data_IF_192174213221
#
_entry.id   IF_192174213221
#
_cell.length_a   1.000
_cell.length_b   1.000
_cell.length_c   1.000
_cell.angle_alpha   90.00
_cell.angle_beta   90.00
_cell.angle_gamma   90.00
#
_symmetry.space_group_name_H-M   'P 1'
#
loop_
_entity.id
_entity.type
_entity.pdbx_description
1 polymer ?
#
# COMPACT_ATOMS: atom_id res chain seq x y z
N UNK A 1 42.38 1.55 6.86
CA UNK A 1 42.39 0.44 6.33
C UNK A 1 41.36 -0.05 5.52
N UNK A 2 40.96 -1.20 4.67
CA UNK A 2 40.07 -2.10 4.62
C UNK A 2 39.92 -3.53 5.71
N UNK A 3 38.54 -3.24 6.33
CA UNK A 3 37.94 -5.12 7.17
C UNK A 3 37.28 -5.25 6.72
N UNK A 4 37.25 -6.00 5.79
CA UNK A 4 36.09 -6.90 5.03
C UNK A 4 35.31 -8.35 5.72
N UNK A 5 34.32 -8.37 7.11
CA UNK A 5 34.15 -9.02 7.09
C UNK A 5 33.41 -10.36 6.05
N UNK A 6 33.76 -11.46 6.33
CA UNK A 6 33.34 -12.86 5.16
C UNK A 6 32.15 -13.65 6.05
N UNK A 7 30.74 -13.28 5.40
CA UNK A 7 29.61 -13.99 5.81
C UNK A 7 29.41 -15.51 5.11
N UNK A 8 29.84 -17.06 5.88
CA UNK A 8 29.46 -17.98 5.27
C UNK A 8 28.20 -18.35 5.29
N UNK A 9 27.90 -18.43 3.73
CA UNK A 9 26.52 -19.08 3.89
C UNK A 9 26.00 -20.52 3.86
N UNK A 10 25.43 -21.61 4.50
CA UNK A 10 25.61 -23.13 4.88
C UNK A 10 23.96 -22.99 4.07
N UNK A 11 23.83 -24.38 2.87
CA UNK A 11 22.40 -24.54 2.86
C UNK A 11 22.22 -25.66 2.87
N UNK A 12 21.52 -26.10 3.77
CA UNK A 12 20.41 -27.18 4.04
C UNK A 12 19.33 -27.30 3.84
N UNK A 13 18.86 -27.86 3.00
CA UNK A 13 17.28 -28.52 2.79
C UNK A 13 16.27 -27.47 2.95
N UNK A 14 16.38 -26.69 2.24
CA UNK A 14 15.29 -25.60 2.48
C UNK A 14 15.13 -24.10 3.70
N UNK A 15 16.35 -24.63 4.75
CA UNK A 15 16.36 -23.56 5.69
C UNK A 15 17.56 -22.01 5.53
N UNK A 16 17.35 -21.26 5.54
CA UNK A 16 18.71 -20.01 5.40
C UNK A 16 19.29 -20.08 7.23
N UNK A 17 20.24 -20.49 7.66
CA UNK A 17 21.08 -19.83 8.49
C UNK A 17 22.04 -18.52 8.13
N UNK A 18 22.02 -17.71 8.92
CA UNK A 18 22.56 -16.49 8.63
C UNK A 18 23.35 -16.75 10.05
N UNK A 19 24.55 -16.86 10.17
CA UNK A 19 25.66 -16.88 11.21
C UNK A 19 26.75 -15.25 10.95
N UNK A 20 26.27 -14.62 12.02
CA UNK A 20 27.18 -13.58 12.32
C UNK A 20 28.03 -13.39 13.23
N UNK A 21 29.93 -13.11 13.54
CA UNK A 21 30.58 -12.82 14.16
C UNK A 21 30.60 -11.80 14.66
N UNK A 22 29.89 -10.95 15.52
CA UNK A 22 30.47 -9.76 16.35
C UNK A 22 31.70 -9.95 17.31
N UNK A 23 32.99 -9.52 17.09
CA UNK A 23 34.13 -9.46 18.28
C UNK A 23 33.46 -7.95 19.19
N UNK A 24 33.21 -8.24 20.50
CA UNK A 24 32.59 -7.18 21.31
C UNK A 24 34.11 -6.92 21.70
N UNK A 25 34.59 -5.88 22.03
CA UNK A 25 36.22 -5.13 22.32
C UNK A 25 35.32 -4.85 24.48
N UNK A 26 35.09 -5.74 24.74
CA UNK A 26 35.32 -6.60 26.34
C UNK A 26 36.12 -7.11 26.54
N UNK A 27 36.78 -7.26 28.37
CA UNK A 27 37.95 -7.91 28.84
C UNK A 27 37.69 -9.16 28.86
N UNK A 28 36.76 -9.99 29.11
CA UNK A 28 35.95 -11.04 29.44
C UNK A 28 35.65 -12.04 27.98
N UNK A 29 36.50 -12.91 27.76
CA UNK A 29 36.67 -13.96 26.47
C UNK A 29 35.50 -14.57 26.12
N UNK A 30 34.29 -13.92 25.86
CA UNK A 30 33.44 -14.77 25.53
C UNK A 30 33.03 -14.71 24.13
N UNK A 31 32.80 -15.62 23.14
CA UNK A 31 32.47 -15.44 22.05
C UNK A 31 30.80 -15.52 22.30
N UNK A 32 29.94 -14.37 21.59
CA UNK A 32 28.67 -14.36 21.64
C UNK A 32 27.93 -14.78 19.87
N UNK A 33 27.72 -16.12 19.53
CA UNK A 33 27.30 -16.24 18.41
C UNK A 33 25.97 -16.08 18.33
N UNK A 34 24.97 -15.32 17.65
CA UNK A 34 23.46 -15.26 17.47
C UNK A 34 23.20 -16.28 16.06
N UNK A 35 22.24 -17.25 16.25
CA UNK A 35 21.73 -17.68 15.32
C UNK A 35 20.12 -16.75 14.72
N UNK A 36 20.04 -16.77 13.98
CA UNK A 36 18.84 -16.57 13.55
C UNK A 36 18.34 -17.57 12.80
N UNK A 37 16.69 -18.23 13.10
CA UNK A 37 16.33 -19.41 12.36
C UNK A 37 15.03 -18.96 11.83
N UNK A 38 14.36 -18.65 10.78
CA UNK A 38 13.23 -18.48 10.19
C UNK A 38 12.39 -19.38 10.33
N UNK A 39 11.73 -19.84 11.47
CA UNK A 39 10.82 -20.17 11.15
C UNK A 39 9.07 -19.85 11.17
N UNK A 40 8.32 -20.34 10.74
CA UNK A 40 7.22 -19.40 10.60
C UNK A 40 6.13 -19.10 11.78
N UNK A 41 6.42 -17.64 12.44
CA UNK A 41 5.54 -16.72 13.64
C UNK A 41 5.77 -16.86 14.70
N UNK A 42 6.39 -17.76 15.48
CA UNK A 42 6.39 -17.39 16.87
C UNK A 42 8.23 -16.89 17.21
N UNK A 43 8.27 -16.54 18.42
CA UNK A 43 9.84 -16.22 18.69
C UNK A 43 9.40 -16.92 20.38
N UNK A 44 10.53 -18.01 20.80
CA UNK A 44 11.06 -18.38 21.94
C UNK A 44 12.50 -18.27 21.78
N UNK A 45 13.00 -18.33 23.20
CA UNK A 45 14.13 -18.29 23.26
C UNK A 45 14.45 -19.75 23.79
N UNK A 46 15.79 -20.91 22.89
CA UNK A 46 15.85 -22.07 23.85
C UNK A 46 17.40 -21.62 24.16
N UNK A 47 17.58 -22.46 24.95
CA UNK A 47 18.67 -22.37 25.20
C UNK A 47 19.62 -23.58 25.08
N UNK A 48 20.87 -23.43 24.27
CA UNK A 48 21.51 -24.60 23.57
C UNK A 48 22.56 -25.03 24.74
N UNK A 49 23.00 -26.08 24.73
CA UNK A 49 23.83 -27.12 26.08
C UNK A 49 25.27 -26.88 25.24
N UNK A 50 26.40 -27.36 26.33
CA UNK A 50 27.45 -26.67 26.22
C UNK A 50 28.12 -27.91 25.38
N UNK A 51 27.59 -28.94 25.37
CA UNK A 51 28.01 -30.19 24.88
C UNK A 51 28.12 -30.37 23.24
N UNK A 52 27.09 -29.65 22.42
CA UNK A 52 26.63 -29.48 21.13
C UNK A 52 27.72 -28.44 20.18
N UNK A 53 28.28 -27.49 21.35
CA UNK A 53 29.01 -26.65 20.45
C UNK A 53 29.92 -27.33 20.37
N UNK A 54 30.49 -27.90 20.91
CA UNK A 54 32.11 -28.59 21.07
C UNK A 54 32.12 -29.68 19.48
N UNK A 55 31.23 -30.04 19.43
CA UNK A 55 30.93 -31.28 17.84
C UNK A 55 31.67 -30.30 16.76
N UNK A 56 30.66 -29.42 16.39
CA UNK A 56 30.66 -28.35 15.03
C UNK A 56 31.67 -27.99 15.29
N UNK A 57 32.51 -27.32 16.42
CA UNK A 57 34.00 -26.53 16.52
C UNK A 57 35.33 -27.19 15.64
N UNK A 58 35.13 -28.88 15.89
CA UNK A 58 35.68 -29.77 15.24
C UNK A 58 35.94 -29.78 13.84
N UNK A 59 34.49 -29.70 13.10
CA UNK A 59 34.29 -29.54 11.67
C UNK A 59 34.91 -28.19 10.82
N UNK A 60 35.30 -27.44 11.79
CA UNK A 60 35.58 -26.32 10.65
C UNK A 60 37.25 -26.14 10.84
N UNK A 61 37.91 -27.10 11.02
CA UNK A 61 39.25 -26.12 11.33
C UNK A 61 40.03 -27.29 10.43
N UNK A 62 39.76 -27.78 9.58
CA UNK A 62 40.77 -28.91 8.54
C UNK A 62 39.79 -29.25 7.02
N UNK A 63 40.83 -27.76 6.28
CA UNK A 63 39.73 -27.97 4.94
C UNK A 63 41.16 -28.74 3.56
N UNK A 64 41.82 -29.72 4.23
CA UNK A 64 43.03 -30.69 3.18
C UNK A 64 42.47 -32.31 3.05
N UNK A 65 40.98 -32.50 2.95
CA UNK A 65 40.45 -34.07 2.28
C UNK A 65 39.83 -33.96 1.36
N UNK A 66 39.95 -33.74 -0.32
CA UNK A 66 39.11 -34.01 -1.40
C UNK A 66 40.13 -35.02 -1.97
N UNK A 67 39.52 -36.87 -1.94
CA UNK A 67 39.72 -37.34 -2.80
C UNK A 67 39.45 -38.90 -2.17
N UNK A 68 38.59 -39.85 -2.46
CA UNK A 68 38.52 -41.13 -2.71
C UNK A 68 37.23 -41.54 -2.30
N UNK A 69 36.76 -42.50 -3.12
CA UNK A 69 34.72 -43.03 -2.51
C UNK A 69 35.25 -44.27 -1.95
N UNK A 70 34.75 -44.00 -0.55
CA UNK A 70 33.90 -45.46 0.04
C UNK A 70 33.14 -44.85 1.34
N UNK A 71 32.23 -45.20 1.22
CA UNK A 71 31.35 -45.35 2.31
C UNK A 71 29.53 -44.96 1.81
N UNK A 72 29.15 -45.92 1.54
CA UNK A 72 27.73 -46.28 0.73
C UNK A 72 26.59 -46.71 2.31
N UNK A 73 27.30 -46.62 3.40
CA UNK A 73 26.69 -47.04 4.28
C UNK A 73 25.69 -46.38 4.89
N UNK A 74 26.38 -45.09 5.54
CA UNK A 74 25.90 -44.05 6.07
C UNK A 74 24.44 -43.23 5.66
N UNK A 75 23.91 -43.56 3.73
CA UNK A 75 22.45 -43.44 3.27
C UNK A 75 21.90 -44.00 3.65
N UNK A 76 21.65 -45.37 4.14
CA UNK A 76 20.59 -46.24 4.50
C UNK A 76 19.53 -46.25 5.04
N UNK A 77 19.56 -45.56 6.76
CA UNK A 77 19.34 -45.70 7.96
C UNK A 77 17.91 -44.95 7.89
N UNK A 78 17.59 -43.48 6.69
CA UNK A 78 16.61 -42.75 7.08
C UNK A 78 15.19 -42.73 5.86
N UNK A 79 15.62 -43.45 5.51
CA UNK A 79 14.41 -44.12 4.20
C UNK A 79 13.11 -44.32 4.93
N UNK A 80 13.37 -45.56 5.62
CA UNK A 80 11.93 -46.48 6.67
C UNK A 80 11.04 -45.53 7.63
N UNK A 81 10.90 -44.86 8.19
CA UNK A 81 10.00 -44.42 8.93
C UNK A 81 8.37 -43.83 8.67
N UNK A 82 7.80 -44.38 7.16
CA UNK A 82 6.74 -43.78 7.21
C UNK A 82 5.83 -44.60 6.98
N UNK A 83 5.56 -45.87 7.34
CA UNK A 83 4.44 -46.98 7.33
C UNK A 83 4.45 -47.53 8.45
N UNK A 84 4.15 -46.91 9.65
CA UNK A 84 3.47 -48.40 10.87
C UNK A 84 3.35 -46.93 11.67
N UNK A 85 2.57 -47.53 13.13
CA UNK A 85 2.15 -47.17 14.05
C UNK A 85 0.93 -45.95 13.62
N UNK A 86 -0.17 -46.49 12.47
CA UNK A 86 -1.31 -46.55 13.33
C UNK A 86 -2.10 -48.08 13.62
N UNK A 87 -2.67 -48.46 14.24
CA UNK A 87 -3.28 -49.22 14.85
C UNK A 87 -2.41 -50.01 16.62
N UNK A 88 -2.88 -51.21 17.21
CA UNK A 88 -2.56 -51.63 18.49
C UNK A 88 -1.92 -50.40 19.40
N UNK A 89 -2.44 -50.08 20.74
CA UNK A 89 -3.37 -50.49 21.56
C UNK A 89 -2.79 -51.43 22.78
N UNK A 90 -3.07 -51.04 24.05
CA UNK A 90 -2.90 -51.45 25.40
C UNK A 90 -1.41 -51.54 26.33
N UNK A 91 -1.63 -50.56 27.40
CA UNK A 91 -0.66 -50.94 28.59
C UNK A 91 -1.57 -51.43 29.45
N UNK A 92 -1.23 -52.13 30.30
CA UNK A 92 -1.43 -52.96 31.31
C UNK A 92 -0.29 -52.40 32.32
N UNK A 93 -0.82 -52.75 33.62
CA UNK A 93 0.07 -52.35 35.33
C UNK A 93 0.95 -53.52 35.66
N UNK A 94 1.64 -53.00 36.21
CA UNK A 94 2.24 -53.42 37.65
C UNK A 94 2.85 -52.75 38.78
N UNK A 95 2.36 -52.01 39.83
CA UNK A 95 2.48 -52.69 40.79
C UNK A 95 3.66 -52.36 41.56
N UNK A 96 4.34 -52.04 43.33
CA UNK A 96 4.20 -51.71 44.02
C UNK A 96 4.58 -50.85 45.12
N UNK A 97 4.88 -50.84 46.03
CA UNK A 97 3.99 -50.67 47.53
C UNK A 97 4.18 -50.03 48.64
N UNK A 98 3.50 -50.69 49.49
CA UNK A 98 2.87 -50.39 51.52
C UNK A 98 3.32 -48.48 52.03
N UNK A 99 2.02 -48.40 52.38
CA UNK A 99 1.76 -47.69 54.12
C UNK A 99 2.73 -45.95 54.12
N UNK A 100 1.98 -45.52 55.01
CA UNK A 100 1.49 -46.02 56.20
C UNK A 100 -0.36 -45.70 55.75
N UNK A 101 -1.23 -45.22 56.80
CA UNK A 101 -1.08 -45.17 58.05
C UNK A 101 -2.97 -45.37 58.57
N UNK A 102 -3.21 -45.22 60.07
CA UNK A 102 -4.61 -45.34 60.22
C UNK A 102 -5.69 -43.70 60.73
N UNK A 103 -6.57 -44.14 60.34
CA UNK A 103 -7.68 -42.83 60.63
C UNK A 103 -9.17 -43.43 61.76
N UNK A 104 -9.01 -43.60 63.14
CA UNK A 104 -9.91 -43.66 63.85
C UNK A 104 -10.80 -43.59 64.12
N UNK A 105 -12.28 -44.33 63.63
CA UNK A 105 -13.75 -43.90 64.06
C UNK A 105 -13.91 -43.54 65.72
N UNK A 106 -14.75 -42.19 65.59
CA UNK A 106 -15.73 -42.30 66.70
C UNK A 106 -16.61 -41.19 66.18
N UNK A 107 -17.79 -41.61 66.03
CA UNK A 107 -19.63 -40.95 66.29
C UNK A 107 -19.66 -40.43 67.18
N UNK A 108 -20.51 -39.28 67.26
CA UNK A 108 -21.89 -38.98 67.64
C UNK A 108 -22.06 -37.38 67.26
N UNK A 109 -23.68 -37.53 67.17
CA UNK A 109 -24.20 -36.39 67.51
C UNK A 109 -24.48 -35.04 66.31
N UNK A 110 -25.30 -34.62 65.88
CA UNK A 110 -26.93 -34.50 66.12
C UNK A 110 -27.31 -34.37 64.80
N UNK A 111 -28.52 -34.89 64.60
CA UNK A 111 -29.58 -35.09 63.88
C UNK A 111 -30.93 -34.04 64.38
N UNK A 112 -31.05 -33.11 63.26
CA UNK A 112 -32.03 -32.79 63.21
C UNK A 112 -32.48 -31.81 62.30
N UNK A 113 -32.45 -31.27 60.92
CA UNK A 113 -32.16 -30.03 60.11
C UNK A 113 -32.61 -30.65 58.52
N UNK A 114 -33.12 -31.49 58.79
CA UNK A 114 -33.16 -31.99 57.21
C UNK A 114 -34.69 -31.33 56.60
N UNK A 115 -36.12 -31.72 57.25
CA UNK A 115 -36.87 -31.43 56.48
C UNK A 115 -37.13 -30.06 56.52
N UNK A 116 -36.72 -28.97 57.20
CA UNK A 116 -37.32 -27.43 57.45
C UNK A 116 -36.22 -26.58 55.55
N UNK A 117 -35.20 -27.39 55.47
CA UNK A 117 -33.96 -27.37 54.54
C UNK A 117 -34.82 -27.50 53.26
N UNK A 118 -35.53 -28.89 53.22
CA UNK A 118 -36.09 -29.31 51.74
C UNK A 118 -37.33 -28.36 51.34
N UNK A 119 -37.94 -27.76 52.30
CA UNK A 119 -39.03 -26.69 52.29
C UNK A 119 -38.54 -25.73 51.95
N UNK A 120 -37.79 -24.88 52.48
CA UNK A 120 -37.25 -23.60 52.66
C UNK A 120 -36.52 -23.69 51.10
N UNK A 121 -35.73 -24.83 50.44
CA UNK A 121 -35.25 -24.34 49.29
C UNK A 121 -35.92 -24.71 48.07
N UNK A 122 -37.20 -25.74 48.48
CA UNK A 122 -38.56 -25.58 47.21
C UNK A 122 -39.00 -24.17 47.37
N UNK A 123 -39.25 -23.44 48.51
CA UNK A 123 -39.86 -22.08 48.08
C UNK A 123 -39.19 -20.62 47.70
N UNK A 124 -37.66 -21.28 48.10
CA UNK A 124 -36.49 -20.30 47.71
C UNK A 124 -36.07 -20.77 45.67
N UNK A 125 -36.49 -21.77 45.18
CA UNK A 125 -36.43 -22.16 44.04
C UNK A 125 -37.76 -21.41 43.19
N UNK A 126 -38.97 -21.69 44.20
CA UNK A 126 -40.11 -20.79 43.08
C UNK A 126 -40.24 -19.55 43.64
N UNK A 127 -39.91 -18.64 44.50
CA UNK A 127 -39.31 -17.52 44.31
C UNK A 127 -38.37 -16.87 43.31
N UNK A 128 -37.23 -18.09 43.03
CA UNK A 128 -36.20 -17.46 41.60
C UNK A 128 -37.26 -17.41 40.77
N UNK A 129 -37.79 -18.28 40.39
CA UNK A 129 -38.11 -18.80 39.26
C UNK A 129 -39.31 -17.22 38.77
N UNK A 130 -39.84 -17.31 39.93
CA UNK A 130 -41.02 -16.22 40.07
C UNK A 130 -40.31 -14.76 39.61
N UNK A 131 -38.99 -14.53 40.29
CA UNK A 131 -38.54 -13.12 39.86
C UNK A 131 -37.95 -13.20 38.46
N UNK A 132 -37.90 -14.19 37.86
CA UNK A 132 -36.88 -14.11 36.60
C UNK A 132 -38.06 -14.29 35.43
N UNK A 133 -39.43 -14.66 35.72
CA UNK A 133 -40.36 -14.39 34.27
C UNK A 133 -40.45 -12.73 34.22
N UNK A 134 -40.22 -12.02 34.90
CA UNK A 134 -40.44 -10.58 34.13
C UNK A 134 -39.91 -10.01 33.16
N UNK A 135 -38.34 -10.42 33.33
CA UNK A 135 -37.29 -9.55 32.74
C UNK A 135 -37.68 -10.17 30.90
N UNK A 136 -38.50 -11.39 30.88
CA UNK A 136 -38.59 -11.90 29.41
C UNK A 136 -39.10 -10.90 28.24
N UNK A 137 -40.14 -10.50 28.86
CA UNK A 137 -41.07 -9.23 28.14
C UNK A 137 -40.18 -7.94 27.72
N UNK A 138 -39.07 -7.22 28.49
CA UNK A 138 -38.43 -6.14 28.13
C UNK A 138 -37.44 -6.09 27.02
N UNK A 139 -37.33 -7.55 26.26
CA UNK A 139 -36.41 -7.20 24.89
C UNK A 139 -37.82 -6.53 23.77
N UNK A 140 -37.59 -5.31 24.07
CA UNK A 140 -38.22 -4.25 23.43
C UNK A 140 -37.43 -4.25 21.81
N UNK A 141 -37.70 -4.84 20.89
CA UNK A 141 -36.72 -5.12 19.73
C UNK A 141 -36.06 -3.87 19.15
N UNK A 142 -34.88 -3.62 19.62
CA UNK A 142 -33.78 -2.22 18.45
C UNK A 142 -33.78 -4.00 17.86
N UNK A 143 -34.91 -3.08 16.67
CA UNK A 143 -34.53 -3.36 15.00
C UNK A 143 -32.84 -2.44 15.00
N UNK A 144 -32.13 -3.06 14.14
CA UNK A 144 -31.36 -2.36 13.45
C UNK A 144 -31.81 -0.75 13.16
N UNK A 145 -31.16 -0.28 14.00
CA UNK A 145 -31.50 1.30 13.40
C UNK A 145 -30.78 1.40 11.82
N UNK A 146 -31.85 1.33 11.01
CA UNK A 146 -31.48 1.32 9.58
C UNK A 146 -30.63 2.83 9.51
N UNK A 147 -29.29 2.26 9.74
CA UNK A 147 -28.02 3.37 9.66
C UNK A 147 -28.51 3.64 7.79
N UNK A 148 -29.28 4.53 7.60
CA UNK A 148 -29.34 5.16 5.92
C UNK A 148 -27.43 5.78 5.86
N UNK A 149 -26.87 4.82 5.26
CA UNK A 149 -25.34 4.75 4.62
C UNK A 149 -26.24 5.70 3.30
N UNK A 150 -26.92 7.22 3.79
CA UNK A 150 -26.90 7.92 2.14
C UNK A 150 -25.29 8.25 2.29
N UNK A 151 -25.13 7.53 0.98
CA UNK A 151 -23.45 7.35 -0.42
C UNK A 151 -23.99 9.08 -0.91
N UNK A 152 -23.67 9.78 0.32
CA UNK A 152 -23.22 11.35 -0.32
C UNK A 152 -21.95 11.59 -0.98
N UNK A 153 -22.52 11.56 -2.33
CA UNK A 153 -21.16 11.85 -3.24
C UNK A 153 -20.69 13.28 -3.00
N UNK A 154 -19.58 13.30 -1.87
CA UNK A 154 -19.14 14.16 -1.77
C UNK A 154 -17.92 14.57 -2.82
N UNK A 155 -18.34 15.95 -2.83
CA UNK A 155 -16.85 15.96 -4.07
C UNK A 155 -15.73 16.63 -3.39
N UNK A 156 -14.87 15.50 -3.43
CA UNK A 156 -13.26 15.95 -2.43
C UNK A 156 -12.61 17.19 -3.60
N UNK A 157 -11.85 17.95 -3.06
CA UNK A 157 -11.29 18.74 -3.48
C UNK A 157 -9.72 18.82 -2.63
N UNK A 158 -8.24 18.95 -3.54
CA UNK A 158 -7.63 19.06 -3.01
C UNK A 158 -6.85 20.44 -3.16
N UNK A 159 -6.58 21.57 -2.45
CA UNK A 159 -6.79 22.89 -2.02
C UNK A 159 -5.12 23.26 -1.95
N UNK A 160 -4.36 23.83 -2.86
CA UNK A 160 -3.25 24.65 -2.78
C UNK A 160 -3.30 25.96 -2.14
N UNK A 161 -2.79 26.21 -1.17
CA UNK A 161 -2.35 27.73 -0.68
C UNK A 161 -1.23 28.57 -0.99
N UNK A 162 -1.07 29.54 -1.54
CA UNK A 162 0.08 30.70 -1.45
C UNK A 162 -0.02 31.77 -0.88
N UNK A 163 0.77 32.69 -0.68
CA UNK A 163 1.38 34.19 -0.31
C UNK A 163 1.32 34.85 -1.46
N UNK A 164 1.64 36.37 -1.40
CA UNK A 164 1.94 36.85 -3.08
C UNK A 164 3.00 36.39 -3.40
N UNK A 165 4.42 35.93 -2.55
CA UNK A 165 5.41 35.73 -3.12
C UNK A 165 5.63 34.29 -3.20
N UNK A 166 4.67 33.32 -3.63
CA UNK A 166 5.07 31.99 -4.10
C UNK A 166 5.05 31.06 -2.76
N UNK A 167 5.06 31.53 -1.81
CA UNK A 167 5.43 30.81 -0.87
C UNK A 167 4.01 30.09 -0.33
N UNK A 168 4.13 28.32 0.01
CA UNK A 168 3.07 27.80 0.36
C UNK A 168 2.14 27.81 2.07
N UNK A 169 1.62 28.17 2.13
CA UNK A 169 0.91 28.45 3.91
C UNK A 169 -0.03 27.06 3.90
N UNK A 170 0.52 26.40 4.87
CA UNK A 170 -0.18 24.88 5.08
C UNK A 170 -0.66 25.38 6.60
N UNK A 171 -0.55 26.07 7.41
CA UNK A 171 -1.09 26.18 8.68
C UNK A 171 -2.46 26.75 8.84
N UNK A 172 -3.70 26.97 8.04
CA UNK A 172 -4.51 27.16 7.63
C UNK A 172 -6.10 26.28 8.27
N UNK A 173 -7.22 26.78 8.81
CA UNK A 173 -8.12 25.82 9.75
C UNK A 173 -9.04 25.98 8.25
N UNK A 174 -10.23 24.86 8.90
CA UNK A 174 -11.32 24.90 7.89
C UNK A 174 -11.96 26.50 7.89
N UNK A 175 -12.10 26.72 8.91
CA UNK A 175 -12.99 28.88 8.47
C UNK A 175 -12.19 29.21 7.76
N UNK A 176 -11.01 29.18 7.54
CA UNK A 176 -10.35 30.17 6.63
C UNK A 176 -10.37 29.84 4.70
N UNK A 177 -11.68 29.01 4.95
CA UNK A 177 -12.20 28.53 3.75
C UNK A 177 -13.16 28.75 3.18
N UNK A 178 -14.14 29.21 1.96
CA UNK A 178 -15.32 29.62 1.49
C UNK A 178 -15.15 28.13 0.20
N UNK A 179 -16.09 27.69 -0.09
CA UNK A 179 -16.56 26.53 -0.86
C UNK A 179 -17.36 27.21 -2.23
N UNK A 180 -17.20 27.19 -3.31
CA UNK A 180 -18.27 27.55 -4.20
C UNK A 180 -18.69 26.54 -5.29
N UNK A 181 -19.65 26.35 -5.93
CA UNK A 181 -20.07 25.41 -6.89
C UNK A 181 -21.14 26.29 -7.98
N UNK A 182 -20.77 26.41 -8.66
CA UNK A 182 -21.61 27.01 -10.33
C UNK A 182 -21.85 28.69 -9.28
N UNK A 183 -21.53 28.91 -8.41
CA UNK A 183 -21.29 30.38 -7.81
C UNK A 183 -21.77 29.97 -6.79
N UNK A 184 -22.43 29.27 -6.12
CA UNK A 184 -23.40 29.04 -4.95
C UNK A 184 -22.35 28.37 -3.84
N UNK A 185 -22.25 28.82 -2.93
CA UNK A 185 -21.73 29.03 -1.52
C UNK A 185 -21.93 27.14 -1.13
N UNK A 186 -20.97 26.35 -0.55
CA UNK A 186 -21.22 24.91 -0.19
C UNK A 186 -20.56 24.98 1.53
N UNK A 187 -21.15 23.90 2.05
CA UNK A 187 -20.76 23.99 3.37
C UNK A 187 -19.74 22.96 3.16
N UNK A 188 -18.71 22.64 3.88
CA UNK A 188 -17.36 22.29 4.06
C UNK A 188 -18.17 20.73 4.89
N UNK A 189 -17.79 19.88 4.63
CA UNK A 189 -18.39 18.55 5.45
C UNK A 189 -17.41 18.15 5.51
N UNK A 190 -16.39 17.97 5.25
CA UNK A 190 -14.78 17.25 5.81
C UNK A 190 -13.98 18.24 5.38
N UNK A 191 -12.35 18.11 6.38
CA UNK A 191 -11.34 18.98 6.14
C UNK A 191 -10.31 18.17 6.76
N UNK A 192 -9.16 17.76 5.79
CA UNK A 192 -7.70 17.95 6.20
C UNK A 192 -6.56 18.31 5.98
N UNK A 193 -5.95 18.93 7.15
CA UNK A 193 -4.94 19.50 6.85
C UNK A 193 -3.43 18.92 6.35
N UNK A 194 -2.54 19.75 5.92
CA UNK A 194 -1.57 19.61 4.95
C UNK A 194 -0.56 18.50 5.52
N UNK A 195 -0.94 18.30 6.40
CA UNK A 195 -0.09 17.17 6.99
C UNK A 195 -0.77 15.89 7.72
N UNK A 196 -1.99 15.60 7.22
CA UNK A 196 -2.60 14.54 7.31
C UNK A 196 -2.09 13.08 6.00
N UNK A 197 -1.69 11.93 6.30
CA UNK A 197 -0.91 10.86 6.24
C UNK A 197 -1.64 10.53 4.61
N UNK A 198 -1.10 10.61 3.99
CA UNK A 198 -1.85 10.21 2.38
C UNK A 198 -1.45 9.10 2.07
N UNK A 199 -2.21 8.16 0.87
CA UNK A 199 -2.09 7.11 -0.09
C UNK A 199 -1.74 6.95 -1.39
N UNK A 200 -0.58 7.00 -1.22
CA UNK A 200 0.14 6.75 -3.04
C UNK A 200 0.26 5.93 -3.89
N UNK A 201 -0.19 5.40 -5.18
CA UNK A 201 0.15 4.93 -6.01
C UNK A 201 1.46 5.17 -7.07
N UNK A 202 2.77 5.01 -6.94
CA UNK A 202 3.69 5.24 -7.78
C UNK A 202 3.66 4.20 -9.43
N UNK A 203 3.58 4.87 -10.38
CA UNK A 203 2.96 4.06 -11.41
C UNK A 203 4.12 4.11 -12.21
N UNK A 204 4.68 3.16 -12.61
CA UNK A 204 6.25 2.44 -13.33
C UNK A 204 6.12 1.88 -14.94
N UNK A 205 6.31 3.15 -15.81
CA UNK A 205 6.51 2.82 -17.09
C UNK A 205 7.61 1.63 -17.35
N UNK A 206 7.43 0.70 -17.83
CA UNK A 206 8.44 0.00 -18.29
C UNK A 206 8.14 -0.93 -19.54
N UNK A 207 7.64 0.66 -20.15
CA UNK A 207 7.46 0.07 -21.47
C UNK A 207 8.66 -0.08 -22.64
N UNK A 208 8.38 -0.02 -23.99
CA UNK A 208 9.59 0.19 -25.02
C UNK A 208 10.57 1.51 -24.41
N UNK A 209 10.09 2.26 -24.62
CA UNK A 209 10.45 4.25 -24.50
C UNK A 209 11.05 4.51 -23.71
N UNK A 210 10.76 3.96 -22.00
CA UNK A 210 11.46 4.33 -20.52
C UNK A 210 12.40 3.95 -20.70
N UNK A 211 13.17 2.77 -21.80
CA UNK A 211 14.02 1.68 -21.48
C UNK A 211 15.92 2.88 -21.07
N UNK A 212 15.96 4.06 -21.72
CA UNK A 212 16.91 4.64 -21.72
C UNK A 212 16.73 5.75 -20.27
N UNK A 213 15.93 5.92 -19.29
CA UNK A 213 15.36 6.73 -18.31
C UNK A 213 15.26 5.57 -16.64
N UNK A 214 15.61 4.25 -17.14
CA UNK A 214 14.91 3.43 -15.98
C UNK A 214 16.08 3.61 -14.90
N UNK A 215 17.07 4.19 -14.90
CA UNK A 215 17.82 4.39 -14.12
C UNK A 215 17.98 5.50 -12.95
N UNK A 216 17.11 6.62 -14.08
CA UNK A 216 17.00 8.09 -13.48
C UNK A 216 15.72 8.27 -12.69
N UNK A 217 14.69 7.03 -13.35
CA UNK A 217 13.66 7.07 -12.32
C UNK A 217 13.59 6.05 -11.20
N UNK A 218 13.95 5.39 -11.20
CA UNK A 218 14.84 4.73 -9.87
C UNK A 218 15.28 5.61 -8.92
N UNK A 219 16.76 6.15 -9.37
CA UNK A 219 17.04 7.29 -8.52
C UNK A 219 16.07 8.30 -8.05
N UNK A 220 15.41 8.80 -8.42
CA UNK A 220 14.38 10.10 -8.67
C UNK A 220 13.16 9.64 -7.84
N UNK A 221 12.52 8.28 -7.79
CA UNK A 221 11.47 7.35 -7.33
C UNK A 221 12.04 7.00 -5.79
N UNK A 222 13.69 6.58 -5.65
CA UNK A 222 14.16 6.73 -4.51
C UNK A 222 14.34 7.89 -3.27
N UNK A 223 14.78 8.79 -4.74
CA UNK A 223 15.00 10.31 -3.39
C UNK A 223 13.50 11.10 -2.75
N UNK A 224 12.45 10.41 -4.05
CA UNK A 224 10.87 10.47 -3.39
C UNK A 224 10.50 10.01 -1.97
N UNK A 225 10.76 8.46 -1.83
CA UNK A 225 10.23 7.91 -0.79
C UNK A 225 11.52 8.33 0.44
N UNK A 226 12.41 8.68 0.18
CA UNK A 226 13.47 9.60 1.19
C UNK A 226 12.45 10.52 1.51
N UNK A 227 11.92 11.37 1.23
CA UNK A 227 11.06 12.43 1.26
C UNK A 227 9.20 12.27 1.70
N UNK A 228 9.14 11.00 2.23
CA UNK A 228 7.75 10.44 3.07
C UNK A 228 7.83 10.05 4.30
N UNK A 229 6.95 10.51 4.66
CA UNK A 229 7.16 10.86 6.73
C UNK A 229 6.43 9.10 7.03
N UNK A 230 6.95 8.24 7.78
CA UNK A 230 6.57 7.05 8.39
C UNK A 230 5.43 6.75 7.66
N UNK A 231 4.14 7.78 8.06
CA UNK A 231 2.71 7.08 8.14
C UNK A 231 2.16 7.19 6.95
N UNK A 232 2.65 7.56 5.84
CA UNK A 232 2.80 7.81 3.89
C UNK A 232 2.67 6.09 3.73
N UNK A 233 1.64 6.27 2.47
CA UNK A 233 1.38 4.79 2.15
C UNK A 233 1.88 4.19 0.92
N UNK A 234 2.70 3.59 0.37
CA UNK A 234 2.78 3.24 -0.99
C UNK A 234 2.73 1.93 -1.67
N UNK A 235 2.18 2.08 -2.55
CA UNK A 235 1.96 0.76 -3.37
C UNK A 235 2.73 0.99 -4.52
N UNK A 236 3.19 0.37 -5.25
CA UNK A 236 4.33 0.12 -6.42
C UNK A 236 3.63 -1.33 -7.55
N UNK A 237 3.34 -0.23 -9.09
CA UNK A 237 2.69 -0.85 -9.75
C UNK A 237 3.08 -0.95 -11.25
N UNK A 238 3.76 -1.93 -12.20
CA UNK A 238 4.29 -2.00 -12.98
C UNK A 238 3.06 -1.81 -14.36
N UNK A 239 3.59 -1.57 -15.30
CA UNK A 239 2.51 -1.70 -16.59
C UNK A 239 4.00 -1.40 -17.72
N UNK A 240 3.41 -2.29 -18.86
CA UNK A 240 4.13 -2.69 -20.06
C UNK A 240 3.50 -3.32 -21.15
N UNK A 241 3.92 -3.82 -22.19
CA UNK A 241 2.97 -4.06 -23.28
C UNK A 241 2.97 -6.17 -22.37
N UNK A 242 2.99 -6.22 -21.68
CA UNK A 242 1.92 -7.56 -20.84
C UNK A 242 1.21 -7.32 -19.81
N UNK A 243 0.64 -5.44 -19.85
CA UNK A 243 -0.38 -5.35 -19.12
C UNK A 243 0.68 -4.39 -18.04
N UNK A 244 -0.57 -4.97 -16.68
CA UNK A 244 -0.81 -3.67 -15.34
C UNK A 244 -0.50 -5.22 -14.31
N UNK A 245 0.72 -4.65 -13.59
CA UNK A 245 0.96 -5.91 -12.37
C UNK A 245 1.08 -4.71 -11.40
N UNK A 246 0.63 -4.94 -10.11
CA UNK A 246 0.85 -4.54 -9.14
C UNK A 246 2.00 -5.43 -8.16
N UNK A 247 3.10 -4.74 -8.01
CA UNK A 247 4.74 -5.10 -7.83
C UNK A 247 4.73 -5.54 -5.73
N UNK A 248 3.76 -4.01 -5.43
CA UNK A 248 3.72 -3.84 -3.65
C UNK A 248 2.59 -3.30 -3.26
N UNK A 249 1.34 -3.97 -2.78
CA UNK A 249 0.66 -3.32 -2.39
C UNK A 249 0.97 -2.25 -1.15
N UNK A 250 0.19 -1.37 -0.70
CA UNK A 250 0.16 -0.11 0.01
C UNK A 250 0.74 -0.58 1.37
N UNK A 251 2.35 0.08 1.36
CA UNK A 251 2.99 0.14 2.84
C UNK A 251 3.74 0.90 3.45
N UNK A 252 4.04 1.12 4.25
CA UNK A 252 4.76 1.95 5.19
C UNK A 252 6.15 1.48 5.26
N UNK A 253 6.80 0.40 4.58
CA UNK A 253 8.08 -0.41 5.03
C UNK A 253 8.63 0.44 3.75
N UNK A 254 9.75 1.46 4.14
CA UNK A 254 10.50 2.07 2.87
C UNK A 254 11.34 0.80 2.61
N UNK A 255 11.93 0.05 2.98
CA UNK A 255 12.90 -0.87 2.64
C UNK A 255 11.75 -1.56 1.44
N UNK A 256 11.03 -2.00 1.40
CA UNK A 256 9.91 -2.88 0.76
C UNK A 256 9.65 -2.12 -0.45
N UNK A 257 8.81 -0.88 -0.28
CA UNK A 257 8.78 0.13 -1.54
C UNK A 257 10.14 -0.26 -2.17
N UNK A 258 10.96 0.83 -1.81
CA UNK A 258 12.67 0.65 -2.47
C UNK A 258 12.89 -0.49 -3.45
N UNK A 259 12.99 -1.81 -2.93
CA UNK A 259 13.01 -3.04 -3.14
C UNK A 259 12.43 -3.36 -4.42
N UNK A 260 10.90 -2.80 -4.01
CA UNK A 260 9.84 -2.98 -5.51
C UNK A 260 10.31 -2.05 -6.56
N UNK A 261 10.84 -0.82 -6.64
CA UNK A 261 11.00 0.16 -7.08
C UNK A 261 11.97 -0.52 -8.12
N UNK A 262 13.43 -0.69 -7.43
CA UNK A 262 14.25 -1.70 -8.37
C UNK A 262 14.26 -2.90 -9.20
N UNK A 263 13.59 -3.55 -8.43
CA UNK A 263 13.10 -4.83 -9.16
C UNK A 263 12.45 -4.65 -10.25
N UNK A 264 11.51 -3.57 -10.58
CA UNK A 264 10.65 -3.29 -11.61
C UNK A 264 11.41 -2.05 -12.31
N UNK A 265 12.46 -1.74 -12.33
CA UNK A 265 12.83 -0.73 -13.25
C UNK A 265 14.34 -1.64 -13.56
N UNK A 266 14.53 -2.65 -12.95
CA UNK A 266 15.50 -3.64 -13.45
C UNK A 266 14.87 -4.79 -14.37
N UNK A 267 13.56 -4.82 -14.27
CA UNK A 267 13.54 -5.88 -15.04
C UNK A 267 13.06 -5.49 -16.25
N UNK A 268 13.42 -6.55 -17.40
CA UNK A 268 13.73 -6.70 -19.16
C UNK A 268 11.82 -5.98 -19.53
N UNK A 269 10.97 -5.43 -18.83
CA UNK A 269 9.71 -4.99 -19.20
C UNK A 269 9.62 -4.00 -20.35
N UNK A 270 8.97 -4.35 -21.70
CA UNK A 270 9.18 -3.54 -23.20
C UNK A 270 7.44 -3.81 -23.82
N UNK A 271 7.44 -3.36 -25.08
CA UNK A 271 6.42 -3.54 -25.66
C UNK A 271 5.47 -2.33 -25.55
N UNK A 272 4.40 -1.99 -25.31
CA UNK A 272 3.55 -1.20 -25.61
C UNK A 272 3.23 -0.43 -24.57
N UNK A 273 2.31 0.49 -24.42
CA UNK A 273 2.47 1.30 -22.79
C UNK A 273 0.47 1.75 -22.64
N UNK A 274 0.02 0.37 -21.80
CA UNK A 274 -1.41 0.51 -21.75
C UNK A 274 -1.37 1.76 -20.17
N UNK A 275 -1.14 3.04 -20.41
CA UNK A 275 -1.10 3.47 -19.41
C UNK A 275 -2.59 3.89 -19.01
N UNK A 276 -3.68 4.14 -19.47
CA UNK A 276 -5.10 3.88 -18.95
C UNK A 276 -5.52 2.80 -18.35
N UNK A 277 -4.70 1.89 -18.66
CA UNK A 277 -5.79 0.88 -17.85
C UNK A 277 -4.78 0.88 -16.74
N UNK A 278 -3.63 1.06 -16.71
CA UNK A 278 -2.46 1.58 -15.43
C UNK A 278 -3.31 2.53 -14.57
N UNK A 279 -3.84 3.35 -14.50
CA UNK A 279 -4.35 4.11 -13.95
C UNK A 279 -5.80 3.67 -13.93
N UNK A 280 -6.16 3.06 -14.03
CA UNK A 280 -8.01 2.57 -13.69
C UNK A 280 -8.01 1.63 -12.65
N UNK A 281 -6.75 0.88 -12.89
CA UNK A 281 -6.42 -0.24 -11.77
C UNK A 281 -5.74 0.34 -10.61
N UNK A 282 -4.88 1.65 -10.94
CA UNK A 282 -4.36 2.71 -9.51
C UNK A 282 -5.45 3.01 -8.27
N UNK A 283 -6.50 3.44 -9.69
CA UNK A 283 -7.70 4.15 -9.02
C UNK A 283 -8.57 2.45 -8.17
N UNK A 284 -8.53 1.65 -8.88
CA UNK A 284 -9.08 0.64 -8.23
C UNK A 284 -9.07 0.62 -6.25
N UNK A 285 -7.07 0.27 -6.47
CA UNK A 285 -6.23 -0.16 -5.66
C UNK A 285 -6.55 1.50 -4.80
N UNK A 286 -6.54 2.40 -4.83
CA UNK A 286 -6.56 3.72 -4.03
C UNK A 286 -8.41 3.86 -3.66
N UNK A 287 -8.98 3.12 -4.39
CA UNK A 287 -10.60 3.05 -3.83
C UNK A 287 -10.83 2.14 -1.98
N UNK A 288 -10.00 1.41 -2.05
CA UNK A 288 -9.77 0.47 -0.78
C UNK A 288 -8.84 1.12 0.50
N UNK A 289 -8.34 2.39 0.22
CA UNK A 289 -7.61 3.16 1.01
C UNK A 289 -8.84 4.20 2.14
N UNK A 290 -9.97 3.96 2.00
CA UNK A 290 -10.73 4.42 2.80
C UNK A 290 -10.72 6.27 2.08
N UNK A 291 -10.73 7.24 3.70
CA UNK A 291 -10.81 8.21 3.48
C UNK A 291 -9.49 9.49 3.37
N UNK A 292 -8.04 8.23 3.55
CA UNK A 292 -6.83 9.37 3.59
C UNK A 292 -7.17 10.15 2.18
N UNK A 293 -6.41 11.25 2.19
CA UNK A 293 -5.86 11.77 0.85
C UNK A 293 -5.15 10.70 -0.17
N UNK A 294 -5.57 11.52 -1.19
CA UNK A 294 -4.64 9.62 -2.14
C UNK A 294 -4.23 10.84 -3.37
N UNK A 295 -3.38 9.67 -3.96
CA UNK A 295 -2.16 10.11 -5.32
C UNK A 295 -1.89 8.94 -5.97
N UNK A 296 -1.50 9.95 -7.43
CA UNK A 296 -0.93 8.72 -8.21
C UNK A 296 -0.04 9.46 -8.48
N UNK A 297 1.32 9.05 -8.61
CA UNK A 297 2.53 9.99 -9.16
C UNK A 297 3.11 8.99 -10.53
N UNK A 298 3.26 9.39 -11.72
CA UNK A 298 2.90 8.03 -12.95
C UNK A 298 4.21 8.76 -13.69
N UNK A 299 5.28 7.91 -14.37
CA UNK A 299 5.83 8.32 -15.01
C UNK A 299 5.67 7.49 -16.41
N UNK A 300 6.16 8.29 -17.17
CA UNK A 300 5.54 8.00 -18.19
C UNK A 300 6.16 8.88 -20.08
N UNK A 301 6.07 8.75 -20.92
CA UNK A 301 5.99 9.64 -22.26
C UNK A 301 4.91 10.10 -22.47
N UNK A 302 3.83 9.11 -22.13
CA UNK A 302 2.12 10.00 -21.67
C UNK A 302 1.29 9.24 -23.57
N UNK A 303 1.90 8.39 -24.02
CA UNK A 303 1.77 8.10 -25.24
C UNK A 303 0.84 6.68 -25.38
N UNK A 304 -0.39 6.60 -24.92
CA UNK A 304 -0.88 5.77 -24.23
C UNK A 304 -1.66 4.83 -26.03
N UNK A 305 -1.24 3.54 -25.88
CA UNK A 305 -0.98 2.85 -26.91
C UNK A 305 -2.74 2.77 -27.66
N UNK A 306 -3.18 2.31 -27.15
CA UNK A 306 -4.36 2.63 -27.63
C UNK A 306 -5.50 4.04 -28.43
N UNK A 307 -4.77 4.89 -27.19
CA UNK A 307 -5.31 6.11 -27.72
C UNK A 307 -4.10 6.66 -28.89
N UNK A 308 -2.84 7.02 -29.12
CA UNK A 308 -2.45 6.88 -30.43
C UNK A 308 -2.57 5.69 -31.59
N UNK A 309 -3.17 4.78 -31.13
CA UNK A 309 -4.16 3.85 -32.53
C UNK A 309 -5.35 4.49 -33.02
N UNK A 310 -6.02 5.09 -32.15
CA UNK A 310 -6.94 5.80 -32.47
C UNK A 310 -6.78 7.39 -33.05
N UNK A 311 -5.95 7.93 -32.42
CA UNK A 311 -5.55 9.23 -32.71
C UNK A 311 -4.35 9.02 -34.36
N UNK A 312 -3.86 7.61 -35.07
CA UNK A 312 -3.01 7.85 -36.27
C UNK A 312 -4.40 7.25 -37.58
N UNK A 313 -5.11 6.90 -36.56
CA UNK A 313 -6.58 6.56 -37.48
C UNK A 313 -7.17 7.74 -37.76
N UNK A 314 -6.90 9.47 -37.16
CA UNK A 314 -7.98 10.29 -37.18
C UNK A 314 -7.35 10.90 -38.01
N UNK A 315 -6.16 11.37 -38.21
CA UNK A 315 -4.93 11.80 -38.50
C UNK A 315 -4.94 11.32 -40.10
N UNK A 316 -4.96 10.06 -40.59
CA UNK A 316 -4.60 9.25 -41.64
C UNK A 316 -5.73 9.59 -42.78
N UNK A 317 -7.13 10.73 -41.94
CA UNK A 317 -8.07 11.03 -43.25
C UNK A 317 -7.79 12.49 -43.75
N UNK A 318 -6.80 13.41 -42.74
CA UNK A 318 -6.99 14.11 -43.24
C UNK A 318 -5.80 15.25 -44.07
N UNK A 319 -5.68 16.20 -44.79
CA UNK A 319 -4.18 16.57 -45.02
C UNK A 319 -3.67 17.43 -43.95
N UNK A 320 -2.39 17.43 -44.04
CA UNK A 320 -0.89 18.06 -43.44
C UNK A 320 -1.56 19.10 -42.59
N UNK A 321 -2.33 19.90 -43.20
CA UNK A 321 -2.94 21.45 -43.07
C UNK A 321 -3.82 21.10 -41.89
N UNK A 322 -4.64 20.11 -41.45
CA UNK A 322 -5.53 20.39 -40.89
C UNK A 322 -5.43 18.73 -39.47
N UNK A 323 -4.12 18.22 -39.59
CA UNK A 323 -4.08 17.32 -38.66
C UNK A 323 -3.13 17.86 -37.59
N UNK A 324 -3.05 19.24 -37.24
CA UNK A 324 -2.74 19.58 -35.72
C UNK A 324 -4.49 19.55 -34.96
N UNK A 325 -5.65 19.78 -35.45
CA UNK A 325 -7.09 20.02 -35.48
C UNK A 325 -8.16 18.44 -35.46
N UNK A 326 -6.62 17.62 -35.94
CA UNK A 326 -7.75 16.45 -36.34
C UNK A 326 -8.02 15.41 -35.17
N UNK A 327 -7.06 15.56 -34.18
CA UNK A 327 -7.19 15.08 -32.65
C UNK A 327 -7.56 16.32 -31.69
N UNK A 328 -9.25 15.74 -31.28
CA UNK A 328 -9.32 16.14 -29.45
C UNK A 328 -8.61 15.69 -28.35
N UNK A 329 -7.78 16.24 -27.70
CA UNK A 329 -7.13 15.53 -26.32
C UNK A 329 -8.76 15.07 -25.14
N UNK A 330 -9.43 16.64 -25.46
CA UNK A 330 -10.38 15.96 -24.10
C UNK A 330 -11.54 15.21 -24.89
N UNK A 331 -11.96 14.83 -26.01
CA UNK A 331 -12.92 13.82 -26.51
C UNK A 331 -12.68 12.57 -26.07
N UNK A 332 -11.04 12.08 -25.93
CA UNK A 332 -10.90 10.80 -25.45
C UNK A 332 -11.47 9.84 -24.08
N UNK A 333 -12.16 8.87 -24.54
CA UNK A 333 -13.00 8.30 -23.71
C UNK A 333 -12.39 7.20 -22.47
N UNK A 334 -11.10 7.21 -23.02
CA UNK A 334 -10.39 6.73 -21.56
C UNK A 334 -10.15 7.92 -20.50
N UNK A 335 -9.43 8.69 -21.09
CA UNK A 335 -8.87 9.82 -19.97
C UNK A 335 -10.19 10.55 -19.46
N UNK A 336 -11.44 10.40 -20.28
CA UNK A 336 -12.89 10.95 -19.55
C UNK A 336 -13.58 9.80 -18.24
N UNK A 337 -12.83 8.25 -18.32
CA UNK A 337 -13.19 7.52 -17.58
C UNK A 337 -12.20 7.75 -16.04
N UNK A 338 -11.31 7.83 -16.64
CA UNK A 338 -10.04 7.91 -15.30
C UNK A 338 -9.94 9.17 -14.76
N UNK A 339 -10.66 10.29 -15.25
CA UNK A 339 -11.19 11.54 -14.73
C UNK A 339 -12.32 11.43 -13.48
N UNK A 340 -13.52 10.71 -14.54
CA UNK A 340 -14.38 10.66 -13.84
C UNK A 340 -14.13 9.83 -11.86
N UNK A 341 -13.37 8.91 -12.32
CA UNK A 341 -13.27 7.45 -11.40
C UNK A 341 -12.19 8.77 -10.57
N UNK A 342 -10.75 9.27 -10.90
CA UNK A 342 -10.26 10.37 -10.11
C UNK A 342 -11.17 11.40 -9.00
N UNK A 343 -12.06 11.88 -9.89
CA UNK A 343 -13.00 12.73 -9.43
C UNK A 343 -13.83 12.64 -7.98
N UNK A 344 -13.99 11.19 -8.43
CA UNK A 344 -15.40 10.09 -7.15
C UNK A 344 -14.43 9.97 -6.19
N UNK A 345 -12.92 9.60 -6.14
CA UNK A 345 -12.02 9.05 -5.35
C UNK A 345 -11.20 10.60 -4.47
N UNK A 346 -11.32 11.75 -5.12
CA UNK A 346 -10.38 12.53 -4.34
C UNK A 346 -8.86 12.05 -5.04
N UNK A 347 -8.92 11.76 -5.86
CA UNK A 347 -7.21 11.66 -5.95
C UNK A 347 -6.81 12.28 -7.49
N UNK A 348 -5.58 13.03 -6.68
CA UNK A 348 -4.67 13.89 -7.61
C UNK A 348 -3.80 13.31 -8.12
N UNK A 349 -3.57 13.61 -9.77
CA UNK A 349 -2.49 12.79 -10.43
C UNK A 349 -1.85 13.65 -10.97
N UNK A 350 0.15 13.34 -10.84
CA UNK A 350 1.02 13.88 -10.91
C UNK A 350 1.53 13.27 -12.10
N UNK A 351 1.80 13.62 -13.40
CA UNK A 351 2.44 13.14 -14.58
C UNK A 351 3.85 13.50 -14.26
N UNK A 352 4.78 12.99 -14.54
CA UNK A 352 6.00 13.29 -14.85
C UNK A 352 6.46 12.75 -16.13
N UNK A 353 6.42 13.33 -16.86
CA UNK A 353 6.96 13.24 -18.53
C UNK A 353 8.29 13.47 -19.01
N UNK A 354 8.57 12.14 -18.88
CA UNK A 354 10.12 11.94 -20.03
C UNK A 354 10.00 12.56 -21.19
N UNK A 355 11.28 12.85 -21.45
CA UNK A 355 11.77 13.71 -22.65
C UNK A 355 11.23 13.11 -24.25
N UNK A 356 11.19 11.90 -23.77
CA UNK A 356 11.04 11.40 -25.10
C UNK A 356 9.21 11.12 -25.42
N UNK A 357 8.60 12.17 -24.59
CA UNK A 357 7.21 12.43 -24.98
C UNK A 357 6.87 13.69 -25.25
N UNK A 358 8.06 14.32 -25.84
CA UNK A 358 8.18 16.07 -25.74
C UNK A 358 8.36 15.58 -27.35
N UNK A 359 7.32 16.69 -27.83
CA UNK A 359 6.93 16.68 -29.65
C UNK A 359 7.86 17.64 -30.18
N UNK A 360 8.89 18.69 -29.71
CA UNK A 360 9.85 19.52 -29.69
C UNK A 360 10.98 18.51 -30.17
N UNK A 361 11.16 17.62 -29.62
CA UNK A 361 12.61 17.01 -29.55
C UNK A 361 12.60 15.67 -30.08
N UNK A 362 11.17 15.02 -30.67
CA UNK A 362 11.54 14.29 -32.25
C UNK A 362 12.19 14.22 -32.98
N UNK A 363 13.07 12.87 -33.50
CA UNK A 363 13.91 13.28 -34.10
C UNK A 363 13.75 13.14 -35.57
N UNK A 364 12.61 13.03 -35.87
CA UNK A 364 11.71 13.12 -37.45
C UNK A 364 10.57 13.91 -37.12
N UNK A 365 10.23 15.66 -37.48
CA UNK A 365 8.90 15.97 -37.02
C UNK A 365 8.27 15.93 -38.06
N UNK A 366 7.79 14.80 -38.11
CA UNK A 366 6.94 14.48 -39.27
C UNK A 366 5.16 14.83 -38.52
N UNK A 367 4.10 15.65 -39.95
CA UNK A 367 3.33 16.64 -38.97
C UNK A 367 1.88 15.57 -37.87
N UNK A 368 2.31 14.35 -38.78
CA UNK A 368 1.50 13.48 -38.19
C UNK A 368 1.55 12.56 -36.80
N UNK A 369 2.77 12.41 -36.74
CA UNK A 369 3.80 12.02 -35.16
C UNK A 369 3.63 12.96 -34.10
N UNK A 370 4.31 14.62 -34.90
CA UNK A 370 3.82 15.09 -33.83
C UNK A 370 2.63 16.10 -33.24
N UNK A 371 1.11 15.94 -33.83
CA UNK A 371 0.15 16.00 -33.61
C UNK A 371 -0.14 14.98 -32.91
N UNK A 372 -0.07 13.73 -32.79
CA UNK A 372 -0.18 11.95 -31.44
C UNK A 372 0.37 12.90 -30.87
N UNK A 373 2.02 12.57 -30.59
CA UNK A 373 2.25 13.28 -29.09
C UNK A 373 2.35 14.42 -28.87
N UNK A 374 1.89 16.18 -28.98
CA UNK A 374 1.58 17.01 -28.81
C UNK A 374 0.02 16.41 -28.15
N UNK A 375 -1.15 15.73 -28.78
CA UNK A 375 -2.36 15.04 -28.03
C UNK A 375 -1.84 14.86 -26.81
N UNK A 376 -1.37 13.37 -26.97
CA UNK A 376 -0.55 12.97 -25.69
C UNK A 376 -0.27 13.64 -24.46
N UNK A 377 0.99 14.82 -24.80
CA UNK A 377 0.80 15.81 -23.71
C UNK A 377 -0.20 16.47 -23.37
N UNK A 378 -0.76 17.21 -24.18
CA UNK A 378 -2.13 17.80 -23.94
C UNK A 378 -3.38 16.99 -22.81
N UNK A 379 -3.41 15.50 -22.64
CA UNK A 379 -3.66 14.45 -22.21
C UNK A 379 -3.36 14.42 -20.56
N UNK A 380 -1.86 14.40 -20.62
CA UNK A 380 -1.30 14.17 -19.25
C UNK A 380 -1.72 15.84 -18.41
N UNK A 381 -1.34 16.69 -19.43
CA UNK A 381 -2.02 17.86 -18.80
C UNK A 381 -3.43 18.34 -18.52
N UNK A 382 -4.33 17.50 -19.25
CA UNK A 382 -5.84 17.55 -18.62
C UNK A 382 -6.42 16.54 -17.86
N UNK A 383 -5.30 15.81 -17.47
CA UNK A 383 -5.42 14.48 -16.67
C UNK A 383 -4.78 15.15 -15.18
N UNK A 384 -3.53 15.98 -15.12
CA UNK A 384 -3.36 16.94 -13.86
C UNK A 384 -4.15 17.74 -13.44
N UNK A 385 -4.58 18.85 -14.52
CA UNK A 385 -5.53 19.88 -14.43
C UNK A 385 -6.52 19.88 -13.12
N UNK A 386 -7.13 18.86 -14.25
CA UNK A 386 -8.58 18.08 -14.10
C UNK A 386 -8.45 17.43 -12.55
N UNK A 387 -7.61 16.92 -11.72
CA UNK A 387 -7.43 15.89 -11.08
C UNK A 387 -6.45 16.97 -9.81
N UNK A 388 -6.88 18.23 -9.81
CA UNK A 388 -5.75 19.35 -9.10
C UNK A 388 -4.59 18.77 -8.92
N UNK A 389 -3.73 17.80 -9.28
CA UNK A 389 -2.55 17.78 -9.89
C UNK A 389 -1.68 18.35 -10.30
N UNK A 390 -0.18 18.12 -10.92
CA UNK A 390 0.72 19.13 -11.86
C UNK A 390 1.13 18.27 -13.05
N UNK A 391 1.46 18.55 -13.85
CA UNK A 391 2.32 18.05 -15.16
C UNK A 391 3.73 18.50 -14.51
N UNK A 392 4.74 17.68 -14.60
CA UNK A 392 6.49 17.63 -14.64
C UNK A 392 7.08 17.65 -15.77
N UNK A 393 7.19 18.51 -16.34
CA UNK A 393 8.50 18.31 -17.63
C UNK A 393 9.40 17.94 -17.28
N UNK A 394 10.02 16.66 -17.46
CA UNK A 394 11.88 16.59 -17.75
C UNK A 394 12.44 16.85 -18.78
N UNK A 395 12.91 18.02 -18.19
CA UNK A 395 13.90 18.42 -19.47
C UNK A 395 15.43 18.01 -19.42
N UNK A 396 16.28 17.78 -18.37
CA UNK A 396 17.19 16.86 -17.96
C UNK A 396 16.88 16.02 -17.26
N UNK A 397 18.20 15.35 -17.30
CA UNK A 397 18.14 13.51 -16.28
C UNK A 397 18.63 13.98 -15.15
N UNK A 398 19.27 15.32 -14.48
CA UNK A 398 19.52 16.15 -13.26
C UNK A 398 18.12 16.76 -12.61
N UNK A 399 17.05 17.08 -13.73
CA UNK A 399 16.09 17.52 -12.95
C UNK A 399 14.83 16.46 -12.48
N UNK A 400 15.47 15.25 -12.77
CA UNK A 400 14.28 14.26 -12.35
C UNK A 400 14.77 14.48 -10.59
N UNK A 401 15.76 14.49 -10.01
CA UNK A 401 15.69 14.57 -8.63
C UNK A 401 15.11 15.75 -7.65
N UNK A 402 15.00 16.38 -8.82
CA UNK A 402 14.20 17.87 -8.38
C UNK A 402 12.73 18.01 -8.20
N UNK A 403 12.55 17.35 -9.45
CA UNK A 403 10.42 17.17 -9.90
C UNK A 403 10.30 16.62 -8.88
N UNK A 404 10.79 14.94 -8.36
CA UNK A 404 9.91 14.35 -7.47
C UNK A 404 9.77 14.92 -5.99
N UNK A 405 10.95 15.90 -5.75
CA UNK A 405 11.09 16.69 -4.24
C UNK A 405 9.88 17.13 -3.98
N UNK A 406 9.64 18.88 -5.40
CA UNK A 406 8.80 19.16 -5.85
C UNK A 406 7.15 18.36 -5.30
N UNK A 407 7.00 17.50 -6.16
CA UNK A 407 6.06 16.72 -6.20
C UNK A 407 5.82 16.38 -4.82
N UNK A 408 6.40 15.53 -4.14
CA UNK A 408 6.38 15.03 -2.73
C UNK A 408 6.09 16.77 -1.37
N UNK A 409 6.97 17.27 -2.01
CA UNK A 409 6.33 18.74 -1.30
C UNK A 409 4.94 19.55 -1.79
N UNK A 410 4.20 19.51 -3.30
CA UNK A 410 3.25 19.29 -3.35
C UNK A 410 1.95 18.72 -2.45
N UNK A 411 2.22 17.48 -2.57
CA UNK A 411 1.35 16.83 -1.77
C UNK A 411 1.27 17.31 -0.18
N UNK A 412 2.30 17.92 0.13
CA UNK A 412 2.20 18.78 1.50
C UNK A 412 1.92 20.01 1.51
N UNK A 413 1.51 20.60 0.57
CA UNK A 413 1.35 21.95 0.37
C UNK A 413 -0.40 21.89 -0.07
N UNK A 414 -0.97 20.47 -0.05
CA UNK A 414 -2.48 20.87 -0.54
C UNK A 414 -3.53 20.02 0.70
N UNK A 415 -4.41 21.19 0.95
CA UNK A 415 -5.19 20.87 1.69
C UNK A 415 -6.26 19.69 1.22
N UNK A 416 -7.10 18.69 2.20
CA UNK A 416 -8.08 18.29 1.43
C UNK A 416 -9.80 18.68 2.10
N UNK A 417 -10.54 19.07 1.10
CA UNK A 417 -11.80 19.68 1.15
C UNK A 417 -12.98 18.92 0.65
N UNK A 418 -13.81 18.50 1.55
CA UNK A 418 -15.06 17.59 1.09
C UNK A 418 -16.31 18.69 1.28
N UNK A 419 -17.27 18.65 0.43
CA UNK A 419 -18.63 19.02 0.47
C UNK A 419 -19.81 18.21 -0.20
N UNK A 420 -20.80 18.94 0.05
CA UNK A 420 -22.15 18.12 -0.78
C UNK A 420 -22.09 18.92 -2.08
N UNK A 421 -22.41 17.99 -3.45
CA UNK A 421 -22.96 19.25 -4.14
C UNK A 421 -24.42 19.15 -4.26
N UNK A 422 -24.81 20.49 -5.52
CA UNK A 422 -26.27 21.00 -4.86
C UNK A 422 -26.85 20.22 -5.05
N UNK A 423 -26.98 19.23 -6.04
CA UNK A 423 -27.73 18.04 -6.77
C UNK A 423 -26.98 16.78 -6.38
N UNK A 424 -27.24 16.35 -5.25
CA UNK A 424 -26.40 15.14 -5.00
C UNK A 424 -27.36 13.61 -5.62
N UNK A 425 -26.34 13.13 -6.39
CA UNK A 425 -26.65 11.71 -7.14
C UNK A 425 -27.26 12.40 -8.65
N UNK A 426 -27.62 13.68 -8.57
CA UNK A 426 -27.52 14.44 -10.41
C UNK A 426 -26.74 13.95 -11.38
N UNK A 427 -26.63 12.66 -11.84
CA UNK A 427 -25.25 12.78 -13.15
C UNK A 427 -26.08 13.06 -14.71
N UNK A 428 -26.18 14.59 -14.41
CA UNK A 428 -26.51 14.79 -16.06
C UNK A 428 -25.84 15.11 -16.74
N UNK A 429 -24.55 15.13 -16.69
CA UNK A 429 -23.21 14.94 -17.51
C UNK A 429 -22.84 16.47 -17.30
N UNK A 430 -23.64 17.65 -16.93
CA UNK A 430 -22.85 18.88 -16.78
C UNK A 430 -21.55 19.14 -16.28
N UNK A 431 -21.09 20.18 -16.58
CA UNK A 431 -20.10 20.84 -15.96
C UNK A 431 -20.76 21.40 -14.61
N UNK A 432 -19.82 21.64 -13.77
CA UNK A 432 -19.98 22.57 -12.16
C UNK A 432 -18.46 22.97 -12.02
N UNK A 433 -18.46 24.32 -12.11
CA UNK A 433 -17.05 25.60 -11.97
C UNK A 433 -17.03 25.17 -10.59
N UNK A 434 -16.16 24.98 -10.23
CA UNK A 434 -15.37 25.00 -8.85
C UNK A 434 -14.63 26.47 -8.55
N UNK A 435 -15.11 26.92 -7.26
CA UNK A 435 -14.11 27.77 -6.64
C UNK A 435 -13.94 27.81 -5.28
N UNK A 436 -12.77 27.80 -4.67
CA UNK A 436 -12.09 28.08 -3.36
C UNK A 436 -11.65 29.52 -2.93
N UNK A 437 -12.29 30.31 -1.78
CA UNK A 437 -11.66 31.06 -1.62
C UNK A 437 -11.36 31.22 -0.14
N UNK A 438 -9.96 32.18 0.28
CA UNK A 438 -9.51 31.96 1.34
C UNK A 438 -9.96 33.20 2.09
N UNK A 439 -10.11 33.57 3.37
CA UNK A 439 -10.91 34.62 4.06
C UNK A 439 -9.62 35.96 4.00
N UNK A 440 -8.46 35.48 3.89
CA UNK A 440 -7.06 35.92 3.89
C UNK A 440 -6.92 36.83 2.42
N UNK A 441 -7.26 38.00 2.37
CA UNK A 441 -6.92 38.70 1.26
C UNK A 441 -5.57 38.97 0.84
N UNK A 442 -4.49 38.54 1.55
CA UNK A 442 -3.39 37.93 1.07
C UNK A 442 -2.69 36.99 0.54
N UNK A 443 -3.11 36.10 0.30
CA UNK A 443 -3.39 34.60 0.07
C UNK A 443 -4.43 34.31 -1.44
N UNK A 444 -3.92 33.29 -1.73
CA UNK A 444 -4.22 32.86 -3.34
C UNK A 444 -4.58 31.53 -3.13
N UNK A 445 -5.56 30.38 -3.10
CA UNK A 445 -5.98 29.66 -3.20
C UNK A 445 -6.26 29.17 -5.09
N UNK A 446 -5.81 27.71 -4.73
CA UNK A 446 -5.61 26.79 -6.14
C UNK A 446 -6.66 25.90 -6.16
N UNK A 447 -7.15 24.82 -7.35
CA UNK A 447 -7.61 23.90 -7.04
C UNK A 447 -7.94 23.54 -8.16
N UNK A 448 -9.04 22.19 -8.72
CA UNK A 448 -9.04 21.93 -10.37
C UNK A 448 -10.43 22.92 -10.52
N UNK A 449 -10.64 22.45 -11.40
CA UNK A 449 -11.42 24.35 -11.82
C UNK A 449 -12.81 23.69 -11.84
N UNK A 450 -13.14 22.24 -11.70
CA UNK A 450 -14.45 21.93 -11.47
C UNK A 450 -14.55 20.52 -12.49
N UNK A 451 -15.83 19.49 -12.34
CA UNK A 451 -15.66 18.46 -12.43
C UNK A 451 -17.04 18.56 -13.50
N UNK A 452 -17.54 17.02 -14.19
CA UNK A 452 -18.62 16.69 -14.95
C UNK A 452 -19.15 15.77 -14.25
N UNK A 453 -20.49 16.13 -13.86
CA UNK A 453 -21.35 15.13 -12.74
C UNK A 453 -22.10 13.88 -13.58
N UNK A 454 -21.53 12.84 -13.66
CA UNK A 454 -21.47 11.46 -14.03
C UNK A 454 -21.50 10.23 -13.25
#
# INVERSE_FOLDING_TARGET
>A
MVHGGRNSRLKVRGLYAIVSRRNSLESSGSVVITVHLLLGGVCQCLGISRSEVFQMERMAKDPAATTRGSDTAALHSLRTRRTRLQSSASRRHTQLPQQTSEITNRQAMVSSFSLVRILCNRLLILCLSALLLPAALTVKAQQPEDVITTDTSLVQLNVGVVDRQGHAITTLSQNDFVVYEDGVRRPIQHFEPTEAPFSLVMLLDTSGSTINFRQQIEQAALRFLDALTPEDRVAVVEFNGKGVKSQLGFSTDRYRVAYAIKFTLEAKGRGETPLYDALKYSLKELSHEGKRRKAIVVLTDGLDTEARNKDRTAVAKVSDSAVSTAIKPEANSQLNSVLTDADRLGVSVFPLALPSGDPKHLPLPDPAITAMYSAARSRLELLASRTGGRLHEIRRLDDMARLYAEVAADLRTLYSIAYQPTNPGARDGKWREIRVEVARADLLASTKPGYYAR
#
